data_IF_449232927312
#
_entry.id   IF_449232927312
#
_cell.length_a   1.000
_cell.length_b   1.000
_cell.length_c   1.000
_cell.angle_alpha   90.00
_cell.angle_beta   90.00
_cell.angle_gamma   90.00
#
_symmetry.space_group_name_H-M   'P 1'
#
loop_
_entity.id
_entity.type
_entity.pdbx_description
1 polymer ?
#
# COMPACT_ATOMS: atom_id res chain seq x y z
N UNK A 1 2.26 18.14 85.62
CA UNK A 1 1.79 19.36 84.66
C UNK A 1 1.22 18.68 83.04
N UNK A 2 0.10 18.08 83.38
CA UNK A 2 -1.05 18.94 83.07
C UNK A 2 -1.56 19.49 81.38
N UNK A 3 -2.63 19.41 80.85
CA UNK A 3 -3.72 19.36 79.74
C UNK A 3 -3.65 17.62 78.91
N UNK A 4 -5.28 17.75 78.83
CA UNK A 4 -6.33 18.32 78.89
C UNK A 4 -7.26 17.56 77.43
N UNK A 5 -8.43 16.71 78.51
CA UNK A 5 -9.56 16.63 77.79
C UNK A 5 -10.28 17.29 76.34
N UNK A 6 -10.56 16.83 75.51
CA UNK A 6 -11.63 16.67 74.65
C UNK A 6 -11.70 17.77 73.50
N UNK A 7 -11.96 17.37 72.45
CA UNK A 7 -13.66 17.88 71.33
C UNK A 7 -14.17 16.70 70.59
N UNK A 8 -15.06 16.26 70.70
CA UNK A 8 -15.92 15.77 69.84
C UNK A 8 -15.85 15.30 68.61
N UNK A 9 -16.10 13.76 68.02
CA UNK A 9 -16.35 13.73 66.43
C UNK A 9 -17.85 14.20 66.53
N UNK A 10 -18.20 14.83 65.38
CA UNK A 10 -19.37 14.91 64.95
C UNK A 10 -20.08 13.60 64.54
N UNK A 11 -21.01 13.08 64.98
CA UNK A 11 -22.05 11.98 64.61
C UNK A 11 -22.60 11.94 63.63
N UNK A 12 -22.66 10.41 63.02
CA UNK A 12 -23.57 10.51 61.41
C UNK A 12 -22.90 10.73 60.21
N UNK A 13 -22.81 10.09 59.33
CA UNK A 13 -23.14 9.50 58.14
C UNK A 13 -22.81 8.55 57.25
N UNK A 14 -22.35 7.56 58.24
CA UNK A 14 -21.51 6.22 57.31
C UNK A 14 -23.16 5.28 56.90
N UNK A 15 -23.89 5.48 57.05
CA UNK A 15 -25.31 4.54 57.09
C UNK A 15 -26.75 4.80 55.89
N UNK A 16 -25.87 5.63 55.28
CA UNK A 16 -27.06 5.98 54.04
C UNK A 16 -26.23 5.52 52.44
N UNK A 17 -25.33 5.17 52.17
CA UNK A 17 -25.12 4.97 50.61
C UNK A 17 -25.13 3.09 50.77
N UNK A 18 -26.35 2.85 50.39
CA UNK A 18 -26.15 1.09 50.02
C UNK A 18 -25.94 1.32 48.71
N UNK A 19 -24.42 0.65 48.21
CA UNK A 19 -23.60 0.79 47.28
C UNK A 19 -23.75 -0.24 46.51
N UNK A 20 -25.20 -1.19 47.03
CA UNK A 20 -26.16 -2.26 46.00
C UNK A 20 -27.11 -1.77 45.29
N UNK A 21 -27.25 -0.62 45.75
CA UNK A 21 -28.67 0.35 44.92
C UNK A 21 -28.08 0.94 44.02
N UNK A 22 -26.81 1.42 43.88
CA UNK A 22 -26.12 2.39 42.84
C UNK A 22 -25.59 1.48 41.62
N UNK A 23 -24.86 0.49 42.10
CA UNK A 23 -24.67 -0.73 40.75
C UNK A 23 -25.77 -1.29 41.04
N UNK A 24 -26.69 -1.25 39.80
CA UNK A 24 -27.41 -2.07 39.56
C UNK A 24 -26.88 -2.44 37.91
N UNK A 25 -26.22 -3.54 37.81
CA UNK A 25 -25.64 -3.77 36.47
C UNK A 25 -26.75 -3.72 35.47
N UNK A 26 -27.22 -2.18 34.90
CA UNK A 26 -28.12 -2.52 33.66
C UNK A 26 -27.84 -3.24 32.65
N UNK A 27 -28.92 -3.87 32.92
CA UNK A 27 -28.88 -4.99 31.53
C UNK A 27 -27.42 -4.93 30.55
N UNK A 28 -27.01 -5.72 30.44
CA UNK A 28 -26.03 -5.41 29.39
C UNK A 28 -26.34 -4.69 27.97
N UNK A 29 -25.90 -3.12 27.66
CA UNK A 29 -26.38 -3.09 26.44
C UNK A 29 -24.78 -2.69 26.03
N UNK A 30 -23.83 -3.61 26.08
CA UNK A 30 -22.34 -2.77 25.21
C UNK A 30 -22.04 -4.17 24.79
N UNK A 31 -21.56 -4.68 23.57
CA UNK A 31 -20.65 -4.89 23.06
C UNK A 31 -20.40 -7.14 22.95
N UNK A 32 -20.96 -7.54 24.06
CA UNK A 32 -20.96 -8.78 24.22
C UNK A 32 -21.77 -9.87 23.28
N UNK A 33 -22.21 -9.49 22.35
CA UNK A 33 -22.94 -9.87 21.24
C UNK A 33 -22.97 -9.72 19.74
N UNK A 34 -22.01 -8.67 19.47
CA UNK A 34 -21.30 -8.18 18.02
C UNK A 34 -20.64 -9.71 17.40
N UNK A 35 -20.58 -9.93 16.21
CA UNK A 35 -20.22 -10.86 15.16
C UNK A 35 -18.93 -10.03 14.78
N UNK A 36 -17.88 -11.04 15.04
CA UNK A 36 -16.24 -10.55 14.84
C UNK A 36 -16.51 -9.97 13.41
N UNK A 37 -15.65 -8.92 13.07
CA UNK A 37 -15.93 -8.35 11.76
C UNK A 37 -14.71 -9.37 11.09
N UNK A 38 -15.36 -9.97 9.82
CA UNK A 38 -14.69 -11.11 8.98
C UNK A 38 -13.79 -10.38 7.79
N UNK A 39 -12.64 -10.41 7.27
CA UNK A 39 -12.09 -9.84 6.22
C UNK A 39 -12.19 -10.57 5.25
N UNK A 40 -12.51 -10.54 3.55
CA UNK A 40 -11.51 -10.96 3.07
C UNK A 40 -10.89 -10.80 1.82
N UNK A 41 -10.16 -11.46 1.23
CA UNK A 41 -8.85 -10.86 0.50
C UNK A 41 -9.54 -11.06 -0.88
N UNK A 42 -9.33 -9.92 -1.70
CA UNK A 42 -9.73 -9.91 -2.98
C UNK A 42 -8.12 -9.50 -3.42
N UNK A 43 -8.16 -10.11 -4.84
CA UNK A 43 -6.80 -9.52 -5.49
C UNK A 43 -7.20 -9.14 -7.15
N UNK A 44 -6.60 -8.12 -7.34
CA UNK A 44 -6.82 -7.44 -8.76
C UNK A 44 -4.85 -7.79 -9.29
N UNK A 45 -5.18 -7.56 -10.17
CA UNK A 45 -3.90 -7.02 -11.57
C UNK A 45 -4.28 -5.93 -12.49
N UNK A 46 -3.42 -5.17 -12.00
CA UNK A 46 -3.44 -3.95 -12.37
C UNK A 46 -2.31 -3.53 -13.66
N UNK A 47 -2.80 -3.70 -14.48
CA UNK A 47 -1.81 -3.14 -15.62
C UNK A 47 -1.79 -1.92 -16.27
N UNK A 48 -0.31 -1.31 -16.25
CA UNK A 48 0.14 -0.02 -16.63
C UNK A 48 1.01 0.51 -17.85
N UNK A 49 0.48 0.78 -18.91
CA UNK A 49 1.04 1.22 -19.97
C UNK A 49 1.30 2.95 -19.68
N UNK A 50 3.36 2.94 -19.90
CA UNK A 50 3.64 4.23 -20.16
C UNK A 50 3.13 5.19 -21.39
N UNK A 51 2.61 4.36 -22.71
CA UNK A 51 1.60 5.03 -23.35
C UNK A 51 0.04 5.78 -23.01
N UNK A 52 -0.20 5.27 -22.36
CA UNK A 52 -1.45 6.52 -21.46
C UNK A 52 -1.25 7.39 -20.82
N UNK A 53 -0.44 7.32 -20.34
CA UNK A 53 0.21 8.70 -19.45
C UNK A 53 -0.07 10.29 -20.26
N UNK A 54 -0.60 11.45 -20.03
CA UNK A 54 -0.55 12.51 -20.02
C UNK A 54 0.65 12.83 -20.94
N UNK A 55 1.04 12.94 -22.20
CA UNK A 55 1.89 13.21 -22.85
C UNK A 55 2.18 15.12 -22.83
N UNK A 56 1.37 15.40 -22.55
CA UNK A 56 1.75 17.14 -22.21
C UNK A 56 1.79 17.22 -21.21
N UNK A 57 1.68 16.77 -20.05
CA UNK A 57 2.28 16.88 -18.88
C UNK A 57 3.48 16.00 -18.75
N UNK A 58 3.73 14.76 -18.74
CA UNK A 58 4.68 13.89 -18.81
C UNK A 58 5.32 13.19 -19.87
N UNK A 59 6.08 14.27 -20.97
CA UNK A 59 6.45 13.72 -22.50
C UNK A 59 7.24 12.54 -22.16
N UNK A 60 7.90 12.66 -20.71
CA UNK A 60 9.16 11.12 -20.81
C UNK A 60 8.25 9.83 -19.98
N UNK A 61 8.65 8.82 -20.93
CA UNK A 61 8.15 7.44 -20.26
C UNK A 61 8.67 7.31 -18.75
N UNK A 62 9.72 7.86 -18.58
CA UNK A 62 10.68 7.64 -17.19
C UNK A 62 9.97 8.13 -16.14
N UNK A 63 9.36 9.44 -16.34
CA UNK A 63 8.52 9.24 -14.77
C UNK A 63 7.27 10.06 -15.26
N UNK A 64 6.08 9.61 -14.70
CA UNK A 64 4.55 10.02 -14.92
C UNK A 64 3.55 9.62 -13.78
N UNK A 65 2.62 10.17 -13.85
CA UNK A 65 0.67 9.62 -13.20
C UNK A 65 0.50 8.93 -13.68
N UNK A 66 0.25 7.65 -13.00
CA UNK A 66 -1.26 6.54 -13.84
C UNK A 66 -2.30 6.98 -12.81
N UNK A 67 -3.66 7.45 -13.66
CA UNK A 67 -4.92 7.56 -12.42
C UNK A 67 -5.87 6.06 -12.47
N UNK A 68 -6.08 5.53 -11.52
CA UNK A 68 -6.91 4.50 -11.65
C UNK A 68 -8.82 4.64 -11.54
N UNK A 69 -9.25 4.17 -12.40
CA UNK A 69 -10.77 4.07 -13.05
C UNK A 69 -11.19 3.86 -11.28
N UNK A 70 -10.78 2.88 -10.55
CA UNK A 70 -10.94 2.46 -9.36
C UNK A 70 -10.52 2.64 -8.33
N UNK A 71 -10.12 3.09 -7.21
CA UNK A 71 -9.88 3.06 -6.01
C UNK A 71 -9.26 1.86 -5.06
N UNK A 72 -8.33 1.46 -4.93
CA UNK A 72 -8.12 0.01 -4.20
C UNK A 72 -8.24 0.77 -2.59
N UNK A 73 -8.79 0.25 -1.83
CA UNK A 73 -8.99 0.44 -0.53
C UNK A 73 -8.10 -0.82 0.49
N UNK A 74 -7.82 -0.55 1.75
CA UNK A 74 -7.65 -1.80 2.40
C UNK A 74 -6.15 -2.54 1.99
N UNK A 75 -5.02 -2.06 1.00
CA UNK A 75 -4.47 -2.62 0.27
C UNK A 75 -3.59 -3.50 1.34
N UNK A 76 -3.26 -4.55 1.59
CA UNK A 76 -2.76 -5.76 2.53
C UNK A 76 -1.23 -5.79 1.84
N UNK A 77 -1.30 -6.08 0.69
CA UNK A 77 -0.02 -6.28 -0.24
C UNK A 77 -0.41 -5.70 -1.89
N UNK A 78 1.40 -5.55 -2.24
CA UNK A 78 1.36 -5.10 -3.27
C UNK A 78 2.87 -5.64 -3.83
N UNK A 79 2.63 -5.96 -5.08
CA UNK A 79 3.42 -6.71 -5.76
C UNK A 79 3.87 -6.62 -7.60
N UNK A 80 5.20 -6.27 -7.30
CA UNK A 80 5.63 -6.14 -9.77
C UNK A 80 5.28 -7.42 -9.73
N UNK A 81 4.75 -7.85 -10.85
CA UNK A 81 4.60 -9.52 -11.19
C UNK A 81 5.22 -9.54 -12.78
N UNK A 82 5.53 -8.39 -13.42
CA UNK A 82 6.26 -8.03 -14.59
C UNK A 82 6.53 -7.18 -15.23
N UNK A 83 7.28 -6.65 -15.78
CA UNK A 83 7.63 -5.30 -16.54
C UNK A 83 8.10 -5.57 -18.05
N UNK A 84 7.83 -5.00 -19.00
CA UNK A 84 8.07 -5.02 -20.21
C UNK A 84 8.94 -3.61 -20.81
N UNK A 85 10.35 -3.66 -20.51
CA UNK A 85 10.69 -2.23 -21.30
C UNK A 85 11.56 -2.08 -22.70
N UNK A 86 11.90 -0.74 -22.95
CA UNK A 86 12.40 -0.46 -24.41
C UNK A 86 13.99 -0.56 -24.32
N UNK A 87 14.58 -1.57 -25.05
CA UNK A 87 15.95 -1.66 -25.16
C UNK A 87 16.36 -0.36 -25.74
N UNK A 88 16.81 0.78 -24.82
CA UNK A 88 16.68 2.34 -25.27
C UNK A 88 18.48 2.36 -24.94
N UNK A 89 19.10 3.25 -25.24
CA UNK A 89 20.41 4.00 -24.94
C UNK A 89 21.30 3.17 -23.89
N UNK A 90 21.56 1.89 -24.30
CA UNK A 90 22.32 0.80 -23.37
C UNK A 90 22.20 0.57 -22.15
N UNK A 91 20.85 0.13 -22.45
CA UNK A 91 19.87 -0.58 -21.02
C UNK A 91 20.71 -1.57 -20.31
N UNK A 92 20.95 -2.84 -21.37
CA UNK A 92 21.71 -3.78 -21.39
C UNK A 92 23.14 -3.85 -20.93
N UNK A 93 23.45 -2.66 -20.68
CA UNK A 93 24.84 -2.38 -20.18
C UNK A 93 24.48 -1.96 -18.56
N UNK A 94 23.43 -1.77 -18.11
CA UNK A 94 22.58 -2.02 -16.66
C UNK A 94 22.58 -3.23 -16.13
N UNK A 95 23.56 -3.13 -14.69
CA UNK A 95 22.84 -4.25 -14.22
C UNK A 95 21.37 -4.72 -13.52
N UNK A 96 21.06 -2.89 -13.60
CA UNK A 96 19.40 -3.52 -13.15
C UNK A 96 18.68 -2.19 -13.38
N UNK A 97 17.59 -1.95 -13.38
CA UNK A 97 17.30 -0.57 -13.25
C UNK A 97 16.20 -0.40 -11.99
N UNK A 98 16.09 0.32 -11.32
CA UNK A 98 14.91 1.11 -9.69
C UNK A 98 13.48 1.50 -10.36
N UNK A 99 12.38 0.84 -10.05
CA UNK A 99 11.69 1.12 -10.03
C UNK A 99 10.62 2.29 -8.51
N UNK A 100 10.60 3.03 -8.97
CA UNK A 100 9.82 4.00 -8.02
C UNK A 100 8.33 4.36 -8.30
N UNK A 101 7.87 3.97 -6.46
CA UNK A 101 6.31 4.15 -6.44
C UNK A 101 5.97 5.34 -5.39
N UNK A 102 5.82 6.29 -5.41
CA UNK A 102 6.09 8.08 -4.57
C UNK A 102 4.99 7.59 -3.20
N UNK A 103 3.53 6.60 -4.11
CA UNK A 103 2.12 6.62 -3.09
C UNK A 103 2.76 5.27 -2.07
N UNK A 104 3.84 4.75 -2.16
CA UNK A 104 4.53 3.08 -1.62
C UNK A 104 5.88 3.30 -1.19
N UNK A 105 5.84 3.87 0.53
CA UNK A 105 7.24 3.38 0.81
C UNK A 105 7.32 2.38 1.52
N UNK A 106 8.44 2.74 2.13
CA UNK A 106 9.41 1.59 2.70
C UNK A 106 9.48 0.45 2.40
N UNK A 107 9.83 -0.48 1.32
CA UNK A 107 9.80 -1.15 0.37
C UNK A 107 10.79 -1.84 1.12
N UNK A 108 12.26 -1.61 1.14
CA UNK A 108 12.96 -2.09 1.02
C UNK A 108 14.13 -1.75 2.02
N UNK A 109 14.44 -2.53 2.99
CA UNK A 109 15.78 -2.18 4.28
C UNK A 109 17.21 -2.65 3.59
N UNK A 110 17.29 -1.03 2.64
CA UNK A 110 18.85 -1.02 2.02
C UNK A 110 20.14 -0.29 2.83
N UNK A 111 21.29 -0.05 2.91
CA UNK A 111 22.03 0.44 3.12
C UNK A 111 22.65 1.55 1.65
N UNK A 112 21.82 1.72 0.30
CA UNK A 112 21.99 2.39 -0.49
C UNK A 112 20.62 3.28 -0.05
N UNK A 113 20.58 4.54 -0.34
CA UNK A 113 19.22 4.95 -0.69
C UNK A 113 18.64 4.94 -1.88
N UNK A 114 18.86 4.51 -2.78
CA UNK A 114 18.44 4.70 -4.09
C UNK A 114 17.68 3.06 -4.31
N UNK A 115 18.11 2.26 -3.73
CA UNK A 115 17.07 1.23 -3.50
C UNK A 115 16.27 0.82 -2.27
N UNK A 116 16.49 1.60 -1.28
CA UNK A 116 15.82 1.90 0.31
C UNK A 116 14.26 2.88 -0.34
N UNK A 117 14.62 3.88 -1.26
CA UNK A 117 13.35 4.17 -1.93
C UNK A 117 12.92 3.37 -3.00
N UNK A 118 13.56 2.62 -3.74
CA UNK A 118 12.90 1.45 -4.55
C UNK A 118 11.80 1.04 -4.03
N UNK A 119 10.88 0.76 -5.01
CA UNK A 119 9.89 -0.07 -5.14
C UNK A 119 10.18 -1.92 -5.42
N UNK A 120 11.15 -1.67 -6.59
CA UNK A 120 11.48 -2.93 -6.89
C UNK A 120 12.77 -2.43 -7.86
N UNK A 121 13.06 -3.89 -7.79
CA UNK A 121 14.47 -3.80 -8.95
C UNK A 121 13.64 -4.52 -10.35
N UNK A 122 14.37 -3.87 -11.30
CA UNK A 122 13.97 -4.19 -12.67
C UNK A 122 15.02 -5.11 -13.33
N UNK A 123 15.51 -6.00 -12.82
CA UNK A 123 17.15 -7.23 -13.37
C UNK A 123 16.27 -7.39 -15.13
N UNK A 124 16.99 -7.38 -15.38
CA UNK A 124 16.98 -7.31 -17.41
C UNK A 124 17.22 -8.59 -17.83
N UNK A 125 16.30 -9.19 -18.38
CA UNK A 125 16.53 -10.57 -19.15
C UNK A 125 17.30 -10.16 -20.64
N UNK A 126 17.89 -10.99 -21.24
CA UNK A 126 18.95 -11.06 -22.78
C UNK A 126 17.35 -10.27 -23.38
N UNK A 127 17.56 -9.38 -24.06
CA UNK A 127 16.88 -8.59 -25.35
C UNK A 127 16.80 -10.11 -25.97
N UNK A 128 15.15 -10.26 -26.54
CA UNK A 128 14.64 -11.15 -27.45
C UNK A 128 15.67 -10.60 -29.13
N UNK A 129 15.16 -9.61 -29.28
CA UNK A 129 16.39 -8.88 -30.66
C UNK A 129 16.82 -7.53 -29.82
N UNK A 130 17.89 -7.23 -30.62
CA UNK A 130 18.84 -6.16 -30.09
C UNK A 130 18.02 -5.02 -30.44
N UNK A 131 17.07 -3.79 -29.70
CA UNK A 131 17.02 -2.69 -30.20
C UNK A 131 14.99 -2.84 -30.10
N UNK A 132 14.96 -3.89 -29.46
CA UNK A 132 13.32 -4.28 -29.31
C UNK A 132 12.77 -4.27 -27.94
N UNK A 133 12.28 -4.80 -26.86
CA UNK A 133 11.88 -5.13 -25.73
C UNK A 133 12.55 -5.95 -25.19
N UNK A 134 12.68 -5.99 -23.79
CA UNK A 134 13.14 -6.74 -22.70
C UNK A 134 12.15 -6.70 -21.34
N UNK A 135 12.07 -8.20 -21.70
CA UNK A 135 11.44 -8.53 -19.97
C UNK A 135 12.04 -8.43 -19.03
N UNK A 136 11.76 -7.94 -17.54
CA UNK A 136 12.56 -8.44 -16.60
C UNK A 136 13.02 -9.62 -16.24
N UNK A 137 14.07 -10.23 -15.72
CA UNK A 137 14.18 -11.79 -15.39
C UNK A 137 13.55 -12.19 -13.80
N UNK A 138 12.38 -12.99 -14.12
CA UNK A 138 11.80 -13.01 -13.20
C UNK A 138 12.48 -13.81 -11.81
N UNK A 139 13.27 -14.54 -12.17
CA UNK A 139 14.48 -15.61 -11.11
C UNK A 139 14.70 -15.17 -10.14
N UNK A 140 15.37 -13.46 -10.16
CA UNK A 140 15.99 -12.97 -9.16
C UNK A 140 15.29 -12.01 -8.02
N UNK A 141 13.97 -11.84 -8.45
CA UNK A 141 13.44 -11.42 -7.36
C UNK A 141 12.04 -11.38 -7.50
N UNK A 142 11.15 -12.30 -7.93
CA UNK A 142 10.30 -13.67 -8.28
C UNK A 142 9.18 -13.14 -7.40
N UNK A 143 9.45 -12.89 -6.07
CA UNK A 143 8.78 -12.74 -5.03
C UNK A 143 9.05 -12.06 -4.00
N UNK A 144 8.91 -10.85 -4.06
CA UNK A 144 9.25 -9.53 -2.93
C UNK A 144 8.08 -8.39 -3.39
N UNK A 145 7.05 -9.39 -2.71
CA UNK A 145 5.92 -8.73 -2.37
C UNK A 145 5.89 -7.29 -1.27
N UNK A 146 5.62 -5.76 -1.16
CA UNK A 146 5.23 -5.11 0.25
C UNK A 146 4.19 -5.37 0.58
N UNK A 147 4.36 -6.34 2.04
CA UNK A 147 3.77 -6.36 2.35
C UNK A 147 3.10 -5.10 4.02
N UNK A 148 1.91 -4.45 4.11
CA UNK A 148 1.44 -3.82 4.67
C UNK A 148 1.11 -4.09 6.12
N UNK A 149 2.12 -4.18 7.18
CA UNK A 149 1.87 -4.46 8.74
C UNK A 149 0.54 -3.93 8.97
N UNK A 150 0.26 -2.55 8.74
CA UNK A 150 -0.55 -1.62 8.70
C UNK A 150 -1.17 -2.02 7.68
N UNK A 151 -2.65 -2.22 6.90
CA UNK A 151 -3.41 -1.47 5.33
C UNK A 151 -3.00 -0.81 5.10
N UNK A 152 -2.67 -0.64 3.57
CA UNK A 152 -2.75 1.34 3.15
C UNK A 152 -4.24 1.61 2.86
N UNK A 153 -4.94 2.14 3.99
CA UNK A 153 -5.82 2.96 3.58
C UNK A 153 -6.71 2.81 2.13
N UNK A 154 -5.97 3.39 1.23
CA UNK A 154 -6.08 3.62 -0.19
C UNK A 154 -5.25 3.91 -1.39
N UNK A 155 -5.41 3.39 -2.52
CA UNK A 155 -4.29 4.10 -3.65
C UNK A 155 -5.34 4.12 -4.78
N UNK A 156 -5.49 5.76 -5.70
CA UNK A 156 -5.90 5.64 -6.37
C UNK A 156 -5.19 5.96 -7.77
N UNK A 157 -3.90 6.88 -7.17
CA UNK A 157 -3.01 6.63 -8.40
C UNK A 157 -1.55 6.55 -8.27
N UNK A 158 -0.73 6.11 -9.28
CA UNK A 158 0.90 5.66 -8.93
C UNK A 158 1.58 7.05 -9.69
N UNK A 159 2.63 7.25 -9.04
CA UNK A 159 3.61 8.41 -9.32
C UNK A 159 5.14 7.69 -9.74
N UNK A 160 5.09 6.91 -11.19
CA UNK A 160 6.07 6.00 -11.28
C UNK A 160 7.22 6.86 -11.83
N UNK A 161 8.87 6.60 -10.80
CA UNK A 161 10.06 6.81 -11.69
C UNK A 161 10.72 4.89 -11.73
N UNK A 162 11.19 5.43 -13.27
CA UNK A 162 12.39 4.58 -13.51
C UNK A 162 13.30 5.42 -13.63
N UNK A 163 14.83 4.87 -12.57
CA UNK A 163 15.87 5.38 -12.23
C UNK A 163 16.96 4.16 -12.65
N UNK A 164 18.21 4.54 -13.13
CA UNK A 164 19.38 3.73 -13.17
C UNK A 164 20.06 3.34 -11.73
N UNK A 165 20.75 2.76 -11.07
CA UNK A 165 21.22 2.25 -9.97
C UNK A 165 21.88 3.33 -8.79
N UNK A 166 21.97 4.93 -9.44
CA UNK A 166 22.87 6.14 -8.83
C UNK A 166 21.55 6.82 -8.53
N UNK A 167 20.24 6.35 -9.27
CA UNK A 167 18.19 7.27 -9.02
C UNK A 167 18.16 8.11 -9.68
N UNK A 168 19.48 8.60 -11.01
CA UNK A 168 18.71 8.97 -12.01
C UNK A 168 17.83 8.95 -12.77
N UNK A 169 16.98 9.45 -13.28
CA UNK A 169 15.80 8.73 -14.18
C UNK A 169 16.42 8.11 -15.67
N UNK A 170 15.79 6.93 -15.96
CA UNK A 170 16.52 5.95 -16.92
C UNK A 170 15.90 7.14 -18.22
N UNK A 171 16.43 7.78 -19.14
CA UNK A 171 16.82 7.83 -20.55
C UNK A 171 15.86 6.78 -21.14
N UNK A 172 14.92 6.75 -21.99
CA UNK A 172 13.72 5.95 -22.58
C UNK A 172 13.77 6.84 -24.19
N UNK A 173 13.98 7.98 -23.89
CA UNK A 173 13.94 9.23 -25.16
C UNK A 173 12.64 9.97 -24.66
N UNK A 174 12.70 10.95 -25.88
CA UNK A 174 10.99 11.70 -25.13
C UNK A 174 10.22 11.60 -26.50
N UNK A 175 9.14 11.27 -25.87
CA UNK A 175 8.05 11.49 -26.61
C UNK A 175 7.58 12.38 -27.24
N UNK A 176 6.92 12.11 -28.48
CA UNK A 176 5.70 13.49 -28.94
C UNK A 176 3.95 13.51 -28.32
N UNK A 177 3.35 14.09 -28.97
CA UNK A 177 2.27 14.20 -28.65
C UNK A 177 0.91 13.10 -28.28
N UNK A 178 1.86 11.89 -29.66
CA UNK A 178 1.49 10.35 -29.65
C UNK A 178 2.22 9.65 -29.42
N UNK A 179 2.24 8.99 -28.18
CA UNK A 179 3.44 7.67 -27.79
C UNK A 179 3.99 7.29 -28.75
N UNK A 180 5.49 7.07 -28.78
CA UNK A 180 5.93 6.38 -29.85
C UNK A 180 6.11 4.82 -29.26
N UNK A 181 5.35 3.92 -30.11
CA UNK A 181 5.54 2.53 -29.29
C UNK A 181 7.11 1.88 -28.74
N UNK A 182 8.12 2.77 -29.50
CA UNK A 182 9.53 1.83 -28.98
C UNK A 182 10.02 2.70 -27.94
N UNK A 183 9.59 3.74 -27.12
CA UNK A 183 9.67 4.38 -25.85
C UNK A 183 9.16 3.89 -24.84
N UNK A 184 8.06 2.99 -25.19
CA UNK A 184 6.65 2.51 -23.78
C UNK A 184 7.40 1.99 -23.33
N UNK A 185 7.44 1.38 -22.04
CA UNK A 185 7.08 0.39 -21.15
C UNK A 185 5.75 -0.45 -20.73
N UNK A 186 5.25 -1.68 -20.38
CA UNK A 186 4.14 -2.20 -19.17
C UNK A 186 4.15 -2.32 -18.24
N UNK A 187 3.79 -1.85 -16.93
CA UNK A 187 4.26 -2.84 -16.12
C UNK A 187 2.85 -3.51 -14.96
N UNK A 188 2.79 -4.60 -14.78
CA UNK A 188 1.74 -5.64 -14.08
C UNK A 188 2.50 -5.59 -12.88
N UNK A 189 1.37 -5.09 -11.83
CA UNK A 189 1.27 -5.41 -10.45
C UNK A 189 -0.08 -6.22 -10.05
N UNK A 190 0.66 -7.00 -8.59
CA UNK A 190 -1.04 -8.05 -7.97
C UNK A 190 -0.92 -7.04 -7.17
N UNK A 191 -2.39 -6.91 -6.75
CA UNK A 191 -2.81 -5.42 -5.56
C UNK A 191 -3.94 -7.14 -4.50
N UNK A 192 -3.01 -7.10 -3.35
CA UNK A 192 -4.61 -7.44 -2.26
C UNK A 192 -4.82 -6.57 -1.64
N UNK A 193 -6.41 -7.11 -1.65
CA UNK A 193 -7.04 -5.64 -0.45
C UNK A 193 -8.01 -6.75 0.64
N UNK A 194 -8.06 -6.34 1.76
CA UNK A 194 -8.99 -6.50 2.49
C UNK A 194 -10.51 -5.90 2.49
N UNK A 195 -11.01 -7.12 2.10
CA UNK A 195 -13.12 -6.56 2.41
C UNK A 195 -13.54 -7.18 3.44
N UNK A 196 -14.29 -6.36 4.10
CA UNK A 196 -15.18 -6.86 4.91
C UNK A 196 -16.26 -7.83 4.37
N UNK A 197 -15.99 -8.88 4.69
CA UNK A 197 -17.11 -9.97 4.43
C UNK A 197 -18.29 -9.99 4.84
N UNK A 198 -19.44 -10.36 3.63
CA UNK A 198 -20.58 -9.80 3.68
C UNK A 198 -21.33 -11.02 3.97
N UNK A 199 -21.03 -11.75 5.18
CA UNK A 199 -22.09 -12.77 5.53
C UNK A 199 -23.30 -12.33 5.25
N UNK A 200 -24.21 -13.12 5.10
CA UNK A 200 -26.00 -12.63 4.78
C UNK A 200 -26.19 -12.47 6.46
N UNK A 201 -26.79 -10.92 6.12
CA UNK A 201 -27.48 -10.39 7.12
C UNK A 201 -28.48 -11.61 7.53
N UNK A 202 -28.81 -12.27 8.47
CA UNK A 202 -29.46 -12.87 9.00
C UNK A 202 -30.63 -12.15 9.55
N UNK A 203 -31.98 -11.73 8.44
CA UNK A 203 -33.05 -11.20 8.54
C UNK A 203 -33.42 -11.48 9.85
N UNK A 204 -33.31 -10.92 11.04
CA UNK A 204 -34.56 -11.30 12.34
C UNK A 204 -35.63 -11.33 11.83
N UNK A 205 -36.06 -12.43 11.35
CA UNK A 205 -37.75 -12.37 11.16
C UNK A 205 -38.29 -12.07 12.60
N UNK A 206 -38.62 -11.03 13.31
CA UNK A 206 -39.25 -10.37 13.97
C UNK A 206 -41.01 -11.32 13.87
N UNK A 207 -41.19 -12.45 14.64
CA UNK A 207 -42.44 -12.80 14.57
C UNK A 207 -42.81 -12.40 15.56
#
# INVERSE_FOLDING_TARGET
MSKGVYTEFNANDYNTNDYSSVYKPSSGLSVVGEPDIQYEERIDYLFINSGDRDTSVYPNPNSYVTRFPTEFRNIKEIELINAIIPDKNSITQEPYLLLRIDEIDDVMTSSNKQIADSFAFLALANATTAGGFITIDKRIHENTPKLFTTPKASLDKMTITITDNTGTPWNFGSDTLVPTKALQHTLVFRIVTLQKRRDALAFRNVY
#
